data_IF_629030660608
#
_entry.id   IF_629030660608
#
_cell.length_a   1.000
_cell.length_b   1.000
_cell.length_c   1.000
_cell.angle_alpha   90.00
_cell.angle_beta   90.00
_cell.angle_gamma   90.00
#
_symmetry.space_group_name_H-M   'P 1'
#
loop_
_entity.id
_entity.type
_entity.pdbx_description
1 polymer ?
#
# COMPACT_ATOMS: atom_id res chain seq x y z
N UNK A 1 -0.73 8.73 -10.03
CA UNK A 1 0.43 9.07 -8.89
C UNK A 1 1.60 8.35 -9.45
N UNK A 2 2.59 8.98 -9.69
CA UNK A 2 4.14 7.72 -9.71
C UNK A 2 5.13 8.40 -8.71
N UNK A 3 5.61 7.13 -8.08
CA UNK A 3 6.26 7.35 -7.22
C UNK A 3 7.50 6.35 -6.97
N UNK A 4 9.00 6.64 -7.20
CA UNK A 4 9.58 5.84 -6.58
C UNK A 4 10.67 6.05 -5.44
N UNK A 5 10.73 4.67 -4.91
CA UNK A 5 11.69 4.76 -3.70
C UNK A 5 13.24 3.77 -4.21
N UNK A 6 14.08 4.40 -3.77
CA UNK A 6 15.36 3.51 -3.76
C UNK A 6 15.96 2.92 -2.70
N UNK A 7 15.69 1.65 -2.54
CA UNK A 7 16.36 0.48 -1.57
C UNK A 7 17.57 0.60 -1.01
N UNK A 8 18.58 1.33 -1.62
CA UNK A 8 19.89 1.82 -0.95
C UNK A 8 19.68 3.06 0.13
N UNK A 9 18.57 3.23 0.18
CA UNK A 9 18.42 3.96 1.90
C UNK A 9 17.93 3.64 2.72
N UNK A 10 17.88 2.06 2.49
CA UNK A 10 17.89 1.45 3.77
C UNK A 10 19.12 0.22 4.04
N UNK A 11 19.50 -0.28 2.18
CA UNK A 11 20.61 -1.28 2.24
C UNK A 11 21.63 -0.53 2.41
N UNK A 12 21.95 0.62 2.25
CA UNK A 12 23.37 1.31 1.85
C UNK A 12 24.06 0.75 1.11
N UNK A 13 25.33 0.43 0.63
CA UNK A 13 26.52 0.06 -0.33
C UNK A 13 26.48 -1.45 0.22
N UNK A 14 25.68 -2.49 1.01
CA UNK A 14 25.58 -3.96 1.63
C UNK A 14 25.13 -4.25 0.04
N UNK A 15 25.38 -5.63 -0.68
CA UNK A 15 24.72 -6.26 -1.91
C UNK A 15 23.65 -7.35 -1.33
N UNK A 16 23.70 -7.38 -0.20
CA UNK A 16 23.54 -8.60 0.66
C UNK A 16 22.60 -8.36 1.31
N UNK A 17 22.61 -7.24 2.00
CA UNK A 17 21.16 -6.22 2.11
C UNK A 17 20.36 -5.98 1.56
N UNK A 18 21.16 -5.68 0.22
CA UNK A 18 19.76 -5.52 -1.10
C UNK A 18 18.70 -6.54 -1.31
N UNK A 19 19.42 -7.74 -1.56
CA UNK A 19 19.19 -8.59 -1.73
C UNK A 19 18.01 -9.07 -0.78
N UNK A 20 18.74 -9.45 0.63
CA UNK A 20 17.56 -9.60 1.57
C UNK A 20 16.49 -8.65 1.79
N UNK A 21 16.48 -7.29 1.48
CA UNK A 21 15.56 -6.70 1.49
C UNK A 21 14.15 -6.56 0.52
N UNK A 22 14.93 -6.64 -1.02
CA UNK A 22 14.20 -7.23 -2.37
C UNK A 22 13.34 -8.33 -1.81
N UNK A 23 14.32 -9.48 -1.32
CA UNK A 23 13.07 -10.68 -1.33
C UNK A 23 11.95 -10.57 -0.51
N UNK A 24 12.21 -10.00 0.61
CA UNK A 24 11.51 -10.04 1.82
C UNK A 24 10.35 -8.64 1.18
N UNK A 25 10.45 -7.73 0.38
CA UNK A 25 9.24 -7.12 -0.68
C UNK A 25 8.78 -7.91 -1.50
N UNK A 26 9.52 -8.34 -2.13
CA UNK A 26 9.26 -9.47 -3.37
C UNK A 26 8.35 -10.86 -2.68
N UNK A 27 8.78 -11.14 -1.77
CA UNK A 27 8.31 -12.90 -0.85
C UNK A 27 8.48 -13.79 -2.00
N UNK A 28 8.10 -14.84 -1.33
CA UNK A 28 8.09 -16.39 -2.45
C UNK A 28 7.21 -16.66 -3.09
N UNK A 29 7.60 -16.32 -4.54
CA UNK A 29 6.94 -16.96 -5.87
C UNK A 29 6.13 -15.45 -5.79
N UNK A 30 7.20 -14.27 -5.34
CA UNK A 30 5.84 -12.88 -5.66
C UNK A 30 5.00 -12.18 -4.86
N UNK A 31 4.87 -13.02 -3.68
CA UNK A 31 3.28 -12.97 -3.27
C UNK A 31 3.48 -11.95 -2.52
N UNK A 32 4.01 -11.63 -1.19
CA UNK A 32 3.91 -10.42 -0.56
C UNK A 32 4.10 -9.33 -1.38
N UNK A 33 4.62 -8.91 -2.75
CA UNK A 33 4.52 -7.96 -3.38
C UNK A 33 2.77 -7.65 -4.27
N UNK A 34 2.24 -9.01 -4.71
CA UNK A 34 0.82 -8.81 -4.80
C UNK A 34 -0.05 -8.40 -3.85
N UNK A 35 -0.09 -9.07 -2.55
CA UNK A 35 -0.51 -8.40 -1.41
C UNK A 35 -0.69 -7.54 -1.43
N UNK A 36 0.26 -6.58 -1.42
CA UNK A 36 0.45 -4.73 -1.35
C UNK A 36 -0.01 -4.62 -2.32
N UNK A 37 0.13 -4.49 -3.65
CA UNK A 37 -0.82 -4.27 -5.05
C UNK A 37 -2.00 -4.30 -4.77
N UNK A 38 -2.46 -5.82 -4.19
CA UNK A 38 -4.28 -6.01 -4.35
C UNK A 38 -4.93 -5.01 -2.67
N UNK A 39 -4.04 -5.43 -1.74
CA UNK A 39 -4.53 -4.58 -0.55
C UNK A 39 -4.36 -2.98 -0.81
N UNK A 40 -3.26 -2.26 -1.19
CA UNK A 40 -3.26 -1.07 -1.15
C UNK A 40 -3.70 -0.45 -2.72
N UNK A 41 -4.35 -0.99 -3.58
CA UNK A 41 -4.87 -0.85 -4.98
C UNK A 41 -3.42 0.16 -5.92
N UNK A 42 -2.47 0.21 -5.28
CA UNK A 42 -1.26 0.74 -6.34
C UNK A 42 -0.48 -0.62 -6.80
N UNK A 43 -0.26 0.01 -8.08
CA UNK A 43 0.88 -1.19 -8.89
C UNK A 43 1.85 -0.55 -8.04
N UNK A 44 2.64 -1.97 -8.06
CA UNK A 44 4.28 -2.24 -7.10
C UNK A 44 5.36 -2.87 -8.35
N UNK A 45 6.13 -2.33 -8.72
CA UNK A 45 7.42 -2.64 -9.73
C UNK A 45 8.55 -2.98 -8.61
N UNK A 46 9.25 -3.96 -8.81
CA UNK A 46 10.24 -4.01 -8.24
C UNK A 46 11.78 -4.17 -9.14
N UNK A 47 12.96 -3.48 -9.18
CA UNK A 47 13.60 -3.55 -10.25
C UNK A 47 15.30 -3.31 -10.05
N UNK A 48 15.96 -3.92 -10.17
CA UNK A 48 17.27 -3.43 -9.60
C UNK A 48 16.98 -2.98 -8.12
N UNK A 49 17.68 -1.45 -7.83
CA UNK A 49 17.51 -1.36 -6.25
C UNK A 49 16.13 -0.61 -6.07
N UNK A 50 15.21 -0.08 -7.43
CA UNK A 50 14.71 0.76 -6.97
C UNK A 50 12.64 -0.14 -6.90
N UNK A 51 12.32 0.46 -6.31
CA UNK A 51 11.08 0.12 -6.31
C UNK A 51 9.94 1.16 -6.66
N UNK A 52 9.12 1.00 -7.82
CA UNK A 52 8.03 2.30 -8.10
C UNK A 52 6.37 2.23 -7.98
N UNK A 53 5.70 2.94 -8.26
CA UNK A 53 4.63 2.39 -7.34
C UNK A 53 3.56 3.56 -8.30
N UNK A 54 2.67 3.40 -8.83
CA UNK A 54 1.55 3.66 -9.80
C UNK A 54 0.19 3.64 -9.05
N UNK A 55 -0.69 4.62 -9.13
CA UNK A 55 -2.10 4.73 -8.71
C UNK A 55 -2.59 6.01 -8.48
N UNK A 56 -3.70 5.93 -7.45
CA UNK A 56 -3.99 7.10 -6.96
C UNK A 56 -3.20 7.65 -5.62
N UNK A 57 -3.54 8.68 -5.29
CA UNK A 57 -2.27 9.33 -4.02
C UNK A 57 -2.31 8.48 -3.11
N UNK A 58 -3.81 7.97 -2.40
CA UNK A 58 -4.00 7.51 -1.33
C UNK A 58 -2.93 6.14 -1.26
N UNK A 59 -3.62 5.04 -2.59
CA UNK A 59 -2.93 3.83 -2.50
C UNK A 59 -1.53 4.16 -3.12
N UNK A 60 -0.90 4.60 -3.47
CA UNK A 60 0.65 5.12 -3.17
C UNK A 60 1.13 4.94 -2.22
N UNK A 61 0.66 6.20 -1.82
CA UNK A 61 1.10 6.56 0.01
C UNK A 61 1.04 5.03 0.82
N UNK A 62 -0.14 4.70 0.74
CA UNK A 62 -0.41 3.04 1.38
C UNK A 62 0.75 1.98 0.63
N UNK A 63 1.11 1.79 -0.30
CA UNK A 63 1.87 0.91 -0.94
C UNK A 63 3.44 1.18 -0.29
N UNK A 64 4.09 2.81 -0.80
CA UNK A 64 4.75 3.31 -0.55
C UNK A 64 5.31 3.24 1.15
N UNK A 65 4.64 3.02 2.08
CA UNK A 65 4.35 2.58 3.62
C UNK A 65 4.69 1.49 3.87
N UNK A 66 4.38 0.78 3.65
CA UNK A 66 4.10 -0.79 3.63
C UNK A 66 5.52 -1.26 3.04
N UNK A 67 5.92 -0.91 1.95
CA UNK A 67 7.51 -1.35 1.62
C UNK A 67 8.43 -0.69 2.45
N UNK A 68 8.24 0.68 2.91
CA UNK A 68 9.01 0.75 3.64
C UNK A 68 8.91 0.13 5.27
N UNK A 69 7.91 -0.45 5.46
CA UNK A 69 7.83 -1.04 6.54
C UNK A 69 8.60 -2.40 6.88
N UNK A 70 8.36 -3.28 5.15
CA UNK A 70 9.22 -4.66 5.08
C UNK A 70 10.80 -4.26 4.78
N UNK A 71 11.36 -3.30 4.23
CA UNK A 71 12.54 -2.47 4.10
C UNK A 71 13.28 -2.42 5.35
N UNK A 72 12.63 -1.77 6.93
CA UNK A 72 13.05 -1.54 8.02
C UNK A 72 12.93 -2.93 8.90
N UNK A 73 12.56 -3.89 8.40
CA UNK A 73 12.39 -5.17 8.98
C UNK A 73 11.32 -5.87 9.60
N UNK A 74 9.74 -4.95 9.52
CA UNK A 74 8.69 -5.31 10.05
C UNK A 74 7.89 -6.70 9.64
N UNK A 75 7.38 -7.30 10.02
CA UNK A 75 6.50 -8.53 9.71
C UNK A 75 5.80 -8.40 8.87
N UNK A 76 5.48 -9.17 7.76
CA UNK A 76 4.84 -9.28 6.88
C UNK A 76 3.67 -9.38 7.09
N UNK A 77 2.97 -9.89 8.14
CA UNK A 77 1.60 -10.12 8.88
C UNK A 77 1.30 -8.72 9.40
N UNK A 78 2.26 -7.92 9.96
CA UNK A 78 2.07 -6.67 10.45
C UNK A 78 1.66 -5.53 9.37
N UNK A 79 2.63 -5.39 8.23
CA UNK A 79 2.28 -5.09 6.86
C UNK A 79 0.72 -5.07 6.65
N UNK A 80 0.26 -6.01 6.27
CA UNK A 80 -0.90 -6.93 5.92
C UNK A 80 -2.22 -6.45 6.74
N UNK A 81 -2.06 -6.51 8.10
CA UNK A 81 -2.60 -5.70 9.13
C UNK A 81 -2.51 -4.57 8.71
N UNK A 82 -2.08 -3.81 8.92
CA UNK A 82 -1.96 -2.13 8.19
C UNK A 82 -3.01 -1.76 7.00
N UNK A 83 -2.32 -2.61 6.41
CA UNK A 83 -3.35 -2.62 4.97
C UNK A 83 -4.77 -2.97 5.02
N UNK A 84 -5.38 -3.93 5.66
CA UNK A 84 -6.75 -4.23 5.92
C UNK A 84 -7.24 -3.21 6.60
N UNK A 85 -6.73 -2.65 7.39
CA UNK A 85 -7.12 -1.76 8.17
C UNK A 85 -7.57 -0.48 7.41
N UNK A 86 -6.47 -0.11 6.80
CA UNK A 86 -7.02 0.82 5.90
C UNK A 86 -7.50 1.07 4.64
N UNK A 87 -7.63 -0.40 4.52
CA UNK A 87 -9.48 -1.04 3.24
C UNK A 87 -10.41 -0.65 4.02
N UNK A 88 -10.53 -1.35 4.99
CA UNK A 88 -11.48 -1.09 6.10
C UNK A 88 -11.84 0.20 6.34
N UNK A 89 -11.23 0.87 6.42
CA UNK A 89 -11.65 2.58 7.11
C UNK A 89 -11.92 2.74 5.89
N UNK A 90 -11.55 2.96 4.59
CA UNK A 90 -12.17 3.52 3.68
C UNK A 90 -13.25 2.91 3.00
N UNK A 91 -13.39 1.86 2.94
CA UNK A 91 -14.62 1.57 3.11
C UNK A 91 -15.90 1.99 3.83
N UNK A 92 -15.99 1.94 5.26
CA UNK A 92 -16.84 2.76 6.11
C UNK A 92 -16.57 4.18 6.38
N UNK A 93 -15.47 4.94 5.41
CA UNK A 93 -15.98 6.07 4.90
C UNK A 93 -16.99 6.31 3.73
N UNK A 94 -16.64 5.34 2.53
CA UNK A 94 -17.80 5.80 1.54
C UNK A 94 -19.12 5.45 1.98
N UNK A 95 -18.95 4.00 2.60
CA UNK A 95 -20.82 4.04 3.17
C UNK A 95 -21.21 5.09 4.14
N UNK A 96 -20.10 6.00 4.62
CA UNK A 96 -20.76 7.35 5.53
C UNK A 96 -21.32 7.92 4.60
N UNK A 97 -20.88 8.64 3.21
CA UNK A 97 -21.14 9.71 2.37
C UNK A 97 -22.18 8.96 1.87
N UNK A 98 -22.42 7.68 1.23
CA UNK A 98 -23.73 7.25 1.03
C UNK A 98 -24.82 7.30 1.50
N UNK A 99 -24.44 7.18 2.94
CA UNK A 99 -25.79 7.36 4.05
C UNK A 99 -26.28 9.06 4.06
N UNK A 100 -25.06 9.92 4.34
CA UNK A 100 -25.18 11.43 4.23
C UNK A 100 -26.22 11.30 2.71
N UNK A 101 -25.55 11.13 2.12
CA UNK A 101 -26.67 11.45 0.42
C UNK A 101 -27.52 10.82 0.09
N UNK A 102 -27.59 10.04 0.86
CA UNK A 102 -29.04 9.37 1.06
C UNK A 102 -30.47 10.31 1.89
N UNK A 103 -29.43 10.41 3.06
CA UNK A 103 -31.07 11.58 4.08
C UNK A 103 -30.99 12.90 3.35
N UNK A 104 -29.68 13.36 2.74
CA UNK A 104 -29.96 14.52 2.07
C UNK A 104 -31.01 14.73 0.75
N UNK A 105 -30.71 13.43 0.36
CA UNK A 105 -31.95 12.86 -1.16
C UNK A 105 -33.52 12.90 -0.28
N UNK A 106 -34.03 12.31 0.83
CA UNK A 106 -34.72 11.99 1.45
C UNK A 106 -35.71 13.33 1.80
N UNK A 107 -34.67 14.24 2.55
CA UNK A 107 -34.68 15.78 3.12
C UNK A 107 -35.23 16.55 1.58
N UNK A 108 -34.69 16.07 0.99
CA UNK A 108 -35.35 17.75 -0.31
C UNK A 108 -36.41 16.53 -0.86
N UNK A 109 -36.85 15.05 -0.71
CA UNK A 109 -38.01 14.29 -1.52
C UNK A 109 -39.15 14.90 -0.35
N UNK A 110 -39.09 15.06 0.61
CA UNK A 110 -40.36 15.55 1.49
C UNK A 110 -41.01 16.91 1.59
N UNK A 111 -40.14 17.76 0.99
CA UNK A 111 -40.73 19.17 1.02
C UNK A 111 -40.97 19.08 -0.34
#
# INVERSE_FOLDING_TARGET
MFQQMDLHDYAGKSPSALERIKGRIIGEGGKARRMIEELSGSHVSVYGHTVAFIGKYQQVKLATDAIAMLARGSMHKSVYTMLQGAKRREKLDKMRLWEDNYEKKDETTSS
#
